data_IF_235614151688
#
_entry.id   IF_235614151688
#
_cell.length_a   1.000
_cell.length_b   1.000
_cell.length_c   1.000
_cell.angle_alpha   90.00
_cell.angle_beta   90.00
_cell.angle_gamma   90.00
#
_symmetry.space_group_name_H-M   'P 1'
#
loop_
_entity.id
_entity.type
_entity.pdbx_description
1 polymer ?
#
# COMPACT_ATOMS: atom_id res chain seq x y z
N UNK A 1 -43.09 23.17 -1.49
CA UNK A 1 -42.22 22.43 -3.08
C UNK A 1 -40.73 22.65 -3.34
N UNK A 2 -39.90 22.39 -2.54
CA UNK A 2 -38.52 22.71 -2.60
C UNK A 2 -37.72 21.85 -3.61
N UNK A 3 -36.91 22.85 -4.80
CA UNK A 3 -35.48 22.40 -5.36
C UNK A 3 -34.85 23.27 -5.24
N UNK A 4 -34.26 22.09 -4.09
CA UNK A 4 -32.64 21.23 -4.03
C UNK A 4 -32.07 22.36 -5.12
N UNK A 5 -30.56 21.84 -4.62
CA UNK A 5 -29.32 22.21 -5.31
C UNK A 5 -28.86 23.42 -6.56
N UNK A 6 -27.80 24.30 -6.17
CA UNK A 6 -26.65 23.40 -4.99
C UNK A 6 -25.91 24.78 -5.05
N UNK A 7 -25.92 24.97 -3.83
CA UNK A 7 -24.55 26.00 -3.20
C UNK A 7 -23.37 24.89 -2.34
N UNK A 8 -23.15 23.92 -2.78
CA UNK A 8 -22.32 22.99 -2.27
C UNK A 8 -20.83 23.45 -2.79
N UNK A 9 -20.53 24.77 -2.58
CA UNK A 9 -19.05 25.15 -2.29
C UNK A 9 -18.26 23.60 -1.45
N UNK A 10 -17.34 23.15 -2.36
CA UNK A 10 -16.48 22.32 -1.42
C UNK A 10 -15.48 22.71 -0.99
N UNK A 11 -15.77 22.83 0.42
CA UNK A 11 -14.43 22.83 0.96
C UNK A 11 -13.77 22.17 0.90
N UNK A 12 -12.01 22.33 0.58
CA UNK A 12 -11.61 22.51 1.68
C UNK A 12 -10.52 21.82 2.36
N UNK A 13 -9.16 22.09 2.41
CA UNK A 13 -7.98 22.01 2.70
C UNK A 13 -7.97 20.42 3.43
N UNK A 14 -7.05 19.41 2.99
CA UNK A 14 -6.34 18.71 3.51
C UNK A 14 -5.49 17.69 3.05
N UNK A 15 -4.09 18.32 2.58
CA UNK A 15 -2.94 17.87 2.49
C UNK A 15 -3.24 17.13 3.83
N UNK A 16 -3.55 15.73 3.74
CA UNK A 16 -3.49 14.82 4.42
C UNK A 16 -1.69 14.87 4.41
N UNK A 17 -0.78 15.51 4.68
CA UNK A 17 0.56 15.02 5.35
C UNK A 17 0.36 14.28 6.65
N UNK A 18 -0.12 13.13 6.68
CA UNK A 18 -0.19 12.54 7.97
C UNK A 18 1.39 11.88 8.29
N UNK A 19 1.27 11.88 9.79
CA UNK A 19 3.11 12.07 9.81
C UNK A 19 3.80 10.66 9.21
N UNK A 20 5.47 11.24 8.78
CA UNK A 20 5.87 10.37 8.03
C UNK A 20 6.79 9.27 8.88
N UNK A 21 6.23 8.73 9.29
CA UNK A 21 6.41 7.32 9.96
C UNK A 21 7.47 6.79 8.61
N UNK A 22 8.89 7.30 8.91
CA UNK A 22 9.98 6.25 8.14
C UNK A 22 9.73 4.91 7.91
N UNK A 23 9.31 4.81 6.84
CA UNK A 23 9.46 3.04 6.13
C UNK A 23 10.44 2.41 5.83
N UNK A 24 11.33 1.66 6.27
CA UNK A 24 12.84 1.03 5.64
C UNK A 24 12.76 -0.65 4.89
N UNK A 25 13.13 -0.89 4.06
CA UNK A 25 13.15 -2.47 3.59
C UNK A 25 14.22 -2.87 3.85
N UNK A 26 15.23 -3.80 4.32
CA UNK A 26 15.82 -4.72 4.54
C UNK A 26 16.07 -5.09 3.67
N UNK A 27 17.00 -5.59 2.40
CA UNK A 27 17.01 -6.39 1.47
C UNK A 27 18.70 -6.91 1.59
N UNK A 28 19.17 -6.28 1.94
CA UNK A 28 20.42 -7.24 2.44
C UNK A 28 20.55 -8.11 3.35
N UNK A 29 20.15 -9.61 3.32
CA UNK A 29 19.87 -10.21 4.37
C UNK A 29 18.45 -10.86 4.61
N UNK A 30 18.23 -11.04 5.32
CA UNK A 30 16.79 -11.93 5.73
C UNK A 30 15.49 -10.61 5.61
N UNK A 31 14.74 -10.72 4.82
CA UNK A 31 13.81 -9.47 4.21
C UNK A 31 13.12 -8.89 5.58
N UNK A 32 13.23 -7.83 5.58
CA UNK A 32 12.74 -7.10 6.74
C UNK A 32 12.18 -5.77 6.09
N UNK A 33 10.75 -5.65 6.89
CA UNK A 33 10.02 -4.28 6.49
C UNK A 33 10.40 -3.73 8.54
N UNK A 34 10.69 -2.57 8.37
CA UNK A 34 10.78 -1.58 9.61
C UNK A 34 9.89 -0.76 9.36
N UNK A 35 9.29 -0.54 10.39
CA UNK A 35 8.32 0.80 10.49
C UNK A 35 8.62 1.52 11.96
N UNK A 36 8.71 2.48 12.17
CA UNK A 36 9.30 3.05 13.69
C UNK A 36 10.27 2.11 14.21
N UNK A 37 9.86 1.44 14.95
CA UNK A 37 11.30 0.86 15.62
C UNK A 37 10.84 -0.68 15.58
N UNK A 38 9.51 -1.12 14.79
CA UNK A 38 9.71 -2.91 14.88
C UNK A 38 9.85 -3.07 13.69
N UNK A 39 10.72 -4.60 13.61
CA UNK A 39 11.07 -5.03 12.52
C UNK A 39 10.14 -5.98 12.13
N UNK A 40 9.61 -6.55 11.14
CA UNK A 40 8.40 -7.27 10.95
C UNK A 40 9.09 -7.92 9.90
N UNK A 41 8.62 -9.27 9.24
CA UNK A 41 9.04 -10.18 7.90
C UNK A 41 7.76 -9.91 7.34
N UNK A 42 8.08 -10.04 5.67
CA UNK A 42 7.02 -9.34 4.90
C UNK A 42 6.15 -10.54 4.84
N UNK A 43 5.86 -11.53 5.44
CA UNK A 43 5.06 -12.46 5.33
C UNK A 43 4.90 -13.43 4.01
N UNK A 44 5.91 -13.12 3.00
CA UNK A 44 6.03 -13.70 1.87
C UNK A 44 6.58 -13.02 0.77
N UNK A 45 7.64 -13.98 -0.50
CA UNK A 45 8.09 -13.25 -1.40
C UNK A 45 7.49 -12.22 -2.31
N UNK A 46 6.09 -12.71 -2.28
CA UNK A 46 5.29 -11.27 -2.76
C UNK A 46 4.81 -10.20 -2.66
N UNK A 47 5.01 -10.32 -0.99
CA UNK A 47 4.46 -9.07 -0.32
C UNK A 47 5.70 -8.26 -0.53
N UNK A 48 7.39 -8.91 -0.55
CA UNK A 48 8.61 -8.20 -0.38
C UNK A 48 8.66 -7.55 -1.43
N UNK A 49 8.55 -8.21 -2.90
CA UNK A 49 8.43 -7.66 -4.26
C UNK A 49 7.22 -7.19 -4.62
N UNK A 50 6.72 -6.79 -3.66
CA UNK A 50 5.30 -5.52 -4.12
C UNK A 50 5.94 -4.50 -2.96
N UNK A 51 6.48 -4.40 -1.92
CA UNK A 51 7.18 -3.53 -0.85
C UNK A 51 8.26 -3.06 -1.72
N UNK A 52 9.25 -3.66 -2.00
CA UNK A 52 10.43 -3.29 -2.56
C UNK A 52 9.61 -2.59 -3.86
N UNK A 53 9.24 -3.00 -4.66
CA UNK A 53 8.76 -2.47 -6.06
C UNK A 53 8.00 -1.20 -5.74
N UNK A 54 7.04 -0.77 -5.24
CA UNK A 54 6.13 0.29 -4.71
C UNK A 54 7.39 1.58 -4.13
N UNK A 55 8.25 0.91 -3.14
CA UNK A 55 8.85 1.62 -2.29
C UNK A 55 10.10 2.13 -3.23
N UNK A 56 10.53 1.81 -4.51
CA UNK A 56 11.79 2.19 -5.34
C UNK A 56 11.02 2.94 -6.38
N UNK A 57 9.74 2.57 -6.67
CA UNK A 57 9.04 3.88 -7.87
C UNK A 57 8.82 4.67 -6.82
N UNK A 58 8.55 4.65 -5.86
CA UNK A 58 7.65 6.43 -5.43
C UNK A 58 6.70 7.05 -5.59
N UNK A 59 5.65 5.96 -6.18
CA UNK A 59 4.30 7.09 -7.36
C UNK A 59 3.38 5.58 -7.13
N UNK A 60 1.92 6.00 -7.45
CA UNK A 60 0.72 5.01 -8.01
C UNK A 60 1.12 4.28 -8.45
N UNK A 61 1.12 2.80 -8.55
CA UNK A 61 1.14 2.08 -10.07
C UNK A 61 -0.09 1.51 -10.27
N UNK A 62 -0.87 1.44 -11.49
CA UNK A 62 -1.97 0.38 -11.99
C UNK A 62 -1.90 -0.83 -11.49
N UNK A 63 -2.95 -1.55 -10.66
CA UNK A 63 -3.49 -2.82 -9.74
C UNK A 63 -2.81 -3.73 -10.91
N UNK A 64 -3.32 -3.69 -12.54
CA UNK A 64 -3.42 -4.30 -13.74
C UNK A 64 -2.23 -4.88 -13.71
N UNK A 65 -0.72 -3.49 -13.95
CA UNK A 65 0.43 -3.75 -14.12
C UNK A 65 1.20 -4.53 -13.13
N UNK A 66 0.86 -4.22 -11.33
CA UNK A 66 1.27 -5.01 -10.97
C UNK A 66 1.39 -6.52 -10.56
N UNK A 67 -0.17 -6.94 -10.86
CA UNK A 67 -0.77 -7.81 -11.13
C UNK A 67 0.02 -9.10 -12.10
N UNK A 68 0.28 -8.20 -13.27
CA UNK A 68 0.97 -8.80 -14.46
C UNK A 68 2.51 -9.17 -13.86
N UNK A 69 2.77 -8.68 -13.45
CA UNK A 69 4.72 -8.39 -13.33
C UNK A 69 5.05 -9.17 -11.76
N UNK A 70 3.83 -9.77 -10.88
CA UNK A 70 3.65 -10.45 -9.56
C UNK A 70 3.77 -11.63 -9.96
N UNK A 71 2.66 -12.00 -10.68
CA UNK A 71 2.00 -13.23 -11.38
C UNK A 71 2.19 -13.47 -12.54
N UNK A 72 3.03 -13.54 -13.19
CA UNK A 72 3.20 -14.37 -14.83
C UNK A 72 2.38 -15.63 -14.72
N UNK A 73 1.86 -15.68 -15.74
CA UNK A 73 1.18 -16.73 -16.34
C UNK A 73 -0.36 -17.52 -15.37
N UNK A 74 -0.73 -16.18 -14.19
CA UNK A 74 -1.64 -16.34 -14.16
C UNK A 74 -3.16 -15.36 -14.82
N UNK A 75 -4.18 -16.40 -15.10
CA UNK A 75 -5.60 -15.22 -15.54
C UNK A 75 -5.59 -14.12 -14.50
N UNK A 76 -5.64 -12.92 -15.64
CA UNK A 76 -5.79 -11.34 -15.34
C UNK A 76 -6.82 -11.16 -13.61
N UNK A 77 -7.97 -12.14 -13.45
CA UNK A 77 -9.05 -11.85 -12.23
C UNK A 77 -8.47 -12.69 -11.49
N UNK A 78 -7.50 -13.99 -11.25
CA UNK A 78 -6.73 -14.65 -10.61
C UNK A 78 -5.62 -13.70 -9.95
N UNK A 79 -4.87 -13.23 -10.81
CA UNK A 79 -3.65 -12.64 -10.54
C UNK A 79 -4.11 -10.80 -9.71
N UNK A 80 -5.10 -10.64 -9.95
CA UNK A 80 -5.80 -9.13 -9.06
C UNK A 80 -6.08 -10.02 -7.58
N UNK A 81 -6.94 -11.34 -7.54
CA UNK A 81 -6.92 -11.72 -6.25
C UNK A 81 -6.06 -11.54 -5.59
N UNK A 82 -5.04 -12.68 -5.60
CA UNK A 82 -4.03 -12.52 -5.53
C UNK A 82 -3.37 -11.47 -5.24
N UNK A 83 -3.27 -10.19 -6.01
CA UNK A 83 -2.76 -8.60 -5.48
C UNK A 83 -3.24 -8.33 -4.88
N UNK A 84 -4.88 -8.41 -4.61
CA UNK A 84 -5.67 -7.72 -3.41
C UNK A 84 -4.98 -8.12 -2.09
N UNK A 85 -5.62 -10.12 -1.89
CA UNK A 85 -5.02 -10.74 -0.86
C UNK A 85 -3.91 -10.21 -0.32
N UNK A 86 -2.41 -9.88 -1.07
CA UNK A 86 -1.15 -9.46 -0.73
C UNK A 86 -1.22 -8.13 -0.15
N UNK A 87 -1.96 -7.10 -0.98
CA UNK A 87 -2.01 -5.93 -0.60
C UNK A 87 -2.64 -5.80 0.94
N UNK A 88 -3.44 -6.53 1.36
CA UNK A 88 -3.98 -6.94 2.29
C UNK A 88 -3.06 -7.47 4.07
N UNK A 89 -2.08 -8.32 3.34
CA UNK A 89 -1.14 -8.86 4.08
C UNK A 89 -0.28 -7.39 4.52
N UNK A 90 0.35 -6.59 3.23
CA UNK A 90 1.71 -5.67 3.05
C UNK A 90 0.97 -4.73 4.04
N UNK A 91 -0.38 -3.97 3.75
CA UNK A 91 -1.00 -3.20 4.95
C UNK A 91 -0.94 -3.64 6.44
N UNK A 92 -1.40 -4.77 6.59
CA UNK A 92 -1.30 -5.31 7.67
C UNK A 92 -0.04 -5.46 8.58
N UNK A 93 1.12 -5.80 7.63
CA UNK A 93 3.01 -5.53 7.74
C UNK A 93 2.90 -4.12 8.71
N UNK A 94 2.53 -2.99 7.53
CA UNK A 94 2.80 -1.77 7.66
C UNK A 94 1.99 -0.90 8.74
N UNK A 95 0.54 -1.54 9.18
CA UNK A 95 -0.40 -1.00 9.98
C UNK A 95 0.11 -1.50 11.50
N UNK A 96 0.75 -0.37 11.69
CA UNK A 96 0.93 0.14 13.45
C UNK A 96 1.45 1.19 13.18
N UNK A 97 1.20 2.55 14.18
CA UNK A 97 1.30 3.84 14.21
C UNK A 97 0.56 4.70 14.21
N UNK A 98 -0.63 4.57 13.05
CA UNK A 98 -2.12 5.35 12.63
C UNK A 98 -3.03 5.33 13.93
N UNK A 99 -2.70 4.66 15.31
CA UNK A 99 -3.86 5.17 16.67
C UNK A 99 -2.55 5.61 17.21
N UNK A 100 -2.76 6.47 17.56
CA UNK A 100 -2.05 7.52 18.84
C UNK A 100 -1.68 8.92 18.29
N UNK A 101 -3.00 9.56 18.28
CA UNK A 101 -2.80 11.14 18.26
C UNK A 101 -4.23 11.35 18.44
#
# INVERSE_FOLDING_TARGET
>A
MDPDSGDRVLGGEAGVTTPTASTQLLVLGPPMIIRGATPRPPGTQKALALAGYLGIRGEPVPRERLAALLWPGSASDQARRSLRGELARLRSAFADDAVGG
#
